data_IF_667245991599
#
_entry.id   IF_667245991599
#
_cell.length_a   1.000
_cell.length_b   1.000
_cell.length_c   1.000
_cell.angle_alpha   90.00
_cell.angle_beta   90.00
_cell.angle_gamma   90.00
#
_symmetry.space_group_name_H-M   'P 1'
#
loop_
_entity.id
_entity.type
_entity.pdbx_description
1 polymer ?
#
# COMPACT_ATOMS: atom_id res chain seq x y z
N UNK A 1 -9.28 -22.67 -19.11
CA UNK A 1 -9.20 -21.60 -20.15
C UNK A 1 -7.94 -20.17 -19.70
N UNK A 2 -6.81 -20.65 -20.36
CA UNK A 2 -5.41 -19.56 -19.76
C UNK A 2 -6.62 -18.29 -20.15
N UNK A 3 -6.50 -17.29 -19.48
CA UNK A 3 -6.62 -15.89 -19.86
C UNK A 3 -5.75 -15.05 -20.69
N UNK A 4 -6.24 -14.37 -21.80
CA UNK A 4 -5.60 -13.67 -22.75
C UNK A 4 -4.36 -12.42 -22.08
N UNK A 5 -3.00 -12.71 -22.93
CA UNK A 5 -2.64 -11.47 -22.02
C UNK A 5 -2.69 -10.11 -21.96
N UNK A 6 -3.68 -9.82 -23.03
CA UNK A 6 -4.16 -8.78 -23.17
C UNK A 6 -5.03 -8.09 -21.63
N UNK A 7 -6.32 -9.03 -21.44
CA UNK A 7 -7.10 -9.63 -19.66
C UNK A 7 -5.99 -9.43 -18.52
N UNK A 8 -5.18 -9.79 -18.55
CA UNK A 8 -4.36 -9.86 -17.55
C UNK A 8 -3.53 -8.41 -16.98
N UNK A 9 -2.97 -7.63 -18.37
CA UNK A 9 -2.81 -6.69 -18.73
C UNK A 9 -3.91 -5.00 -17.93
N UNK A 10 -5.23 -5.53 -18.51
CA UNK A 10 -6.37 -4.54 -17.65
C UNK A 10 -6.88 -4.90 -16.39
N UNK A 11 -6.60 -6.03 -16.03
CA UNK A 11 -6.58 -6.30 -14.56
C UNK A 11 -5.61 -5.53 -13.70
N UNK A 12 -4.68 -6.08 -13.65
CA UNK A 12 -3.25 -5.33 -13.04
C UNK A 12 -3.20 -3.75 -13.20
N UNK A 13 -3.56 -3.05 -13.85
CA UNK A 13 -3.98 -1.49 -14.11
C UNK A 13 -4.95 -1.31 -13.24
N UNK A 14 -5.92 -2.22 -13.67
CA UNK A 14 -7.21 -1.47 -12.86
C UNK A 14 -7.25 -1.62 -11.00
N UNK A 15 -6.16 -2.74 -11.10
CA UNK A 15 -5.73 -2.71 -9.57
C UNK A 15 -4.54 -1.83 -9.03
N UNK A 16 -3.90 -0.88 -9.58
CA UNK A 16 -3.32 -0.18 -9.30
C UNK A 16 -3.33 1.71 -9.28
N UNK A 17 -4.70 1.53 -10.38
CA UNK A 17 -5.48 2.65 -10.52
C UNK A 17 -5.64 3.46 -9.35
N UNK A 18 -6.33 2.92 -8.79
CA UNK A 18 -7.36 2.96 -7.29
C UNK A 18 -6.24 3.83 -6.33
N UNK A 19 -5.65 2.87 -5.77
CA UNK A 19 -4.38 3.16 -4.80
C UNK A 19 -4.06 4.59 -5.04
N UNK A 20 -3.48 4.36 -6.58
CA UNK A 20 -2.10 5.41 -7.15
C UNK A 20 -3.43 6.52 -7.18
N UNK A 21 -4.21 6.73 -7.98
CA UNK A 21 -5.00 8.01 -8.18
C UNK A 21 -5.34 8.82 -6.87
N UNK A 22 -6.02 8.36 -5.44
CA UNK A 22 -6.26 8.54 -4.29
C UNK A 22 -5.20 8.67 -3.55
N UNK A 23 -3.61 8.26 -3.82
CA UNK A 23 -2.37 8.83 -2.63
C UNK A 23 -2.03 10.27 -4.23
N UNK A 24 -2.30 9.96 -4.92
CA UNK A 24 -1.77 11.27 -5.60
C UNK A 24 -2.88 12.43 -5.23
N UNK A 25 -4.05 12.33 -5.21
CA UNK A 25 -4.86 13.72 -4.44
C UNK A 25 -4.69 14.22 -3.42
N UNK A 26 -4.73 13.29 -2.58
CA UNK A 26 -4.29 13.25 -0.90
C UNK A 26 -2.99 13.79 -0.83
N UNK A 27 -1.82 13.50 -1.87
CA UNK A 27 -0.25 14.32 -1.90
C UNK A 27 -0.92 15.87 -2.21
N UNK A 28 -2.05 16.26 -3.75
CA UNK A 28 -1.57 17.39 -3.63
C UNK A 28 -2.35 18.29 -2.80
N UNK A 29 -3.49 17.94 -2.56
CA UNK A 29 -4.16 18.91 -1.23
C UNK A 29 -3.20 18.92 0.02
N UNK A 30 -1.92 17.76 0.69
CA UNK A 30 -1.37 17.99 1.45
C UNK A 30 -0.85 19.62 1.02
N UNK A 31 0.20 19.37 0.07
CA UNK A 31 1.01 20.10 -0.67
C UNK A 31 0.50 21.67 -0.74
N UNK A 32 -0.83 21.53 -1.06
CA UNK A 32 -1.34 22.99 -1.15
C UNK A 32 -1.66 23.39 -0.14
N UNK A 33 -1.97 22.83 0.94
CA UNK A 33 -2.31 23.14 2.61
C UNK A 33 -0.69 23.79 3.13
N UNK A 34 0.07 22.89 2.69
CA UNK A 34 1.55 22.94 2.98
C UNK A 34 2.00 24.28 2.43
N UNK A 35 1.74 24.38 1.13
CA UNK A 35 2.46 25.68 0.71
C UNK A 35 1.79 26.76 1.71
N UNK A 36 0.14 26.98 1.69
CA UNK A 36 -0.14 28.05 2.35
C UNK A 36 -0.13 28.12 3.62
N UNK A 37 0.16 26.90 4.66
CA UNK A 37 0.34 27.30 6.03
C UNK A 37 1.59 27.55 6.28
N UNK A 38 2.94 26.96 5.29
CA UNK A 38 3.95 27.57 5.85
C UNK A 38 4.19 28.94 5.70
N UNK A 39 3.61 29.59 4.77
CA UNK A 39 3.73 31.53 4.81
C UNK A 39 3.45 31.83 6.04
N UNK A 40 2.65 31.86 6.54
CA UNK A 40 2.31 31.98 7.98
C UNK A 40 1.54 33.57 7.99
N UNK A 41 1.38 33.66 6.57
CA UNK A 41 0.24 34.63 6.47
C UNK A 41 0.10 35.21 4.87
N UNK A 42 -0.48 36.22 4.30
CA UNK A 42 -0.26 36.57 2.93
C UNK A 42 0.61 37.50 2.57
N UNK A 43 1.48 37.84 3.28
CA UNK A 43 2.10 39.03 3.35
C UNK A 43 3.47 38.43 3.00
N UNK A 44 4.13 37.25 2.87
CA UNK A 44 4.96 36.41 2.39
C UNK A 44 4.65 35.64 1.14
N UNK A 45 5.64 35.66 0.73
CA UNK A 45 5.95 34.60 -0.35
C UNK A 45 5.78 33.05 -0.03
N UNK A 46 5.20 32.50 -1.59
CA UNK A 46 4.82 30.87 -1.00
C UNK A 46 5.91 30.18 -1.36
N UNK A 47 5.67 29.33 -0.09
CA UNK A 47 6.40 28.50 0.01
C UNK A 47 6.89 27.17 -0.46
N UNK A 48 6.62 27.36 -1.73
CA UNK A 48 6.57 25.81 -2.67
C UNK A 48 7.71 24.98 -2.60
N UNK A 49 8.78 25.35 -1.50
CA UNK A 49 9.42 24.23 -1.77
C UNK A 49 9.05 23.61 -0.64
N UNK A 50 8.63 23.81 0.98
CA UNK A 50 7.82 23.48 2.02
C UNK A 50 6.85 22.53 1.13
N UNK A 51 5.98 23.11 0.00
CA UNK A 51 4.67 22.78 -0.37
C UNK A 51 4.97 21.35 -1.18
N UNK A 52 6.06 21.38 -2.25
CA UNK A 52 6.80 19.99 -3.05
C UNK A 52 6.84 19.18 -2.30
N UNK A 53 7.52 19.06 -1.03
CA UNK A 53 8.28 18.55 0.14
C UNK A 53 7.24 17.83 0.63
N UNK A 54 6.15 18.03 1.20
CA UNK A 54 4.98 18.00 1.91
C UNK A 54 4.43 17.08 0.73
N UNK A 55 4.09 17.78 -0.43
CA UNK A 55 3.56 16.65 -1.55
C UNK A 55 3.96 15.30 -1.60
N UNK A 56 5.35 15.35 -1.92
CA UNK A 56 6.48 14.03 -1.84
C UNK A 56 6.13 13.04 -0.67
N UNK A 57 6.25 13.38 0.20
CA UNK A 57 6.44 13.13 1.68
C UNK A 57 4.46 12.29 1.63
N UNK A 58 3.97 13.29 2.18
CA UNK A 58 2.32 12.55 1.55
C UNK A 58 1.87 11.61 0.87
N UNK A 59 2.78 12.00 -0.32
CA UNK A 59 2.32 10.60 -1.42
C UNK A 59 3.06 9.59 -1.43
N UNK A 60 4.25 9.24 -0.85
CA UNK A 60 4.75 8.28 -0.10
C UNK A 60 4.25 7.50 1.01
N UNK A 61 4.00 8.11 1.72
CA UNK A 61 3.44 8.33 2.65
C UNK A 61 1.55 7.10 2.54
N UNK A 62 1.00 7.85 2.23
CA UNK A 62 0.03 7.52 1.57
C UNK A 62 -0.28 5.95 0.40
N UNK A 63 0.80 5.92 -0.19
CA UNK A 63 1.37 4.33 -1.05
C UNK A 63 1.92 3.27 -0.11
N UNK A 64 2.33 3.99 0.96
CA UNK A 64 3.06 2.66 2.05
C UNK A 64 1.85 2.36 2.85
N UNK A 65 1.30 2.82 3.49
CA UNK A 65 0.05 2.09 4.02
C UNK A 65 -1.17 1.64 3.25
N UNK A 66 -1.24 2.10 1.78
CA UNK A 66 -1.85 0.96 1.09
C UNK A 66 -1.66 0.42 0.75
N UNK A 67 -0.27 -0.09 0.59
CA UNK A 67 0.40 -1.11 0.26
C UNK A 67 0.69 -2.15 1.06
N UNK A 68 0.49 -1.65 2.47
CA UNK A 68 0.62 -2.22 3.53
C UNK A 68 -0.84 -3.17 3.79
N UNK A 69 -1.82 -2.63 3.54
CA UNK A 69 -3.05 -2.85 3.72
C UNK A 69 -3.36 -3.75 2.47
N UNK A 70 -3.11 -3.27 1.52
CA UNK A 70 -3.24 -4.61 0.47
C UNK A 70 -2.49 -6.06 0.82
N UNK A 71 -1.52 -6.02 1.30
CA UNK A 71 -0.68 -7.37 1.70
C UNK A 71 -1.49 -7.73 2.51
N UNK A 72 -2.11 -7.24 3.78
CA UNK A 72 -2.49 -7.53 5.14
C UNK A 72 -4.14 -8.36 4.86
N UNK A 73 -5.05 -7.51 3.38
CA UNK A 73 -6.02 -8.06 3.04
C UNK A 73 -6.22 -9.23 2.24
N UNK A 74 -4.66 -9.54 1.79
CA UNK A 74 -5.05 -10.47 0.80
C UNK A 74 -4.94 -12.02 1.41
N UNK A 75 -5.49 -12.59 0.72
CA UNK A 75 -6.02 -14.07 1.32
C UNK A 75 -4.65 -15.10 0.84
N UNK A 76 -4.53 -15.66 2.33
CA UNK A 76 -3.42 -16.37 2.25
C UNK A 76 -3.21 -17.65 1.32
N UNK A 77 -2.55 -17.91 0.47
CA UNK A 77 -3.24 -19.47 -0.34
C UNK A 77 -3.10 -20.74 0.81
N UNK A 78 -4.39 -21.58 0.21
CA UNK A 78 -4.16 -22.49 1.27
C UNK A 78 -3.63 -23.84 1.13
N UNK A 79 -2.60 -23.82 0.25
CA UNK A 79 -1.19 -24.36 0.58
C UNK A 79 -0.30 -24.21 1.35
N UNK A 80 0.06 -23.04 1.50
CA UNK A 80 0.70 -22.12 2.78
C UNK A 80 -0.05 -22.25 4.33
N UNK A 81 -1.54 -22.49 4.59
CA UNK A 81 -2.22 -22.11 5.38
C UNK A 81 -2.17 -23.68 6.49
N UNK A 82 -2.14 -24.51 5.77
CA UNK A 82 -1.83 -25.97 6.52
C UNK A 82 -1.04 -26.32 7.62
N UNK A 83 -0.10 -25.57 7.31
CA UNK A 83 1.90 -25.83 8.27
C UNK A 83 1.93 -27.31 7.82
N UNK A 84 3.40 -27.44 7.15
CA UNK A 84 4.15 -28.02 6.48
C UNK A 84 4.18 -29.87 7.02
N UNK A 85 3.15 -29.74 8.30
CA UNK A 85 2.86 -31.11 8.95
C UNK A 85 4.53 -31.71 9.13
N UNK A 86 5.77 -31.73 8.55
CA UNK A 86 6.90 -31.94 8.81
C UNK A 86 7.53 -32.24 10.83
N UNK A 87 6.47 -31.52 11.33
CA UNK A 87 6.73 -31.43 13.17
C UNK A 87 5.53 -31.25 13.85
N UNK A 88 4.33 -33.11 13.32
CA UNK A 88 3.59 -33.49 13.62
C UNK A 88 3.95 -34.23 14.80
N UNK A 89 5.20 -34.56 15.75
CA UNK A 89 5.17 -35.62 16.21
C UNK A 89 4.45 -35.62 17.58
N UNK A 90 3.28 -34.58 17.70
CA UNK A 90 2.32 -34.91 19.00
C UNK A 90 1.26 -35.63 18.72
N UNK A 91 0.68 -36.13 17.10
CA UNK A 91 0.14 -36.72 17.09
C UNK A 91 0.26 -38.31 17.04
N UNK A 92 1.66 -38.99 17.39
CA UNK A 92 2.05 -40.34 17.35
C UNK A 92 2.91 -40.42 18.97
N UNK A 93 2.14 -40.19 19.99
CA UNK A 93 3.45 -39.96 21.41
C UNK A 93 3.84 -41.54 21.68
N UNK A 94 5.16 -41.94 21.29
CA UNK A 94 5.40 -42.88 21.39
C UNK A 94 4.87 -43.63 23.03
N UNK A 95 4.21 -45.29 22.76
CA UNK A 95 3.77 -45.69 24.08
C UNK A 95 4.90 -46.17 25.26
N UNK A 96 4.54 -45.70 26.06
CA UNK A 96 5.89 -45.95 27.36
C UNK A 96 5.88 -47.36 27.43
N UNK A 97 7.15 -47.77 26.98
CA UNK A 97 7.67 -48.87 27.51
C UNK A 97 7.56 -49.43 29.11
#
# INVERSE_FOLDING_TARGET
MGKNPAEQKKSWQQSIKGPLSFSLIMALIAGVIATISATGGSDNPLRLDIGLTAFGVAFVACLLVISVMTMASKENPEDLGGGSGVNRSSANPDPKK
#
